data_IF_929168876036
#
_entry.id   IF_929168876036
#
_cell.length_a   1.000
_cell.length_b   1.000
_cell.length_c   1.000
_cell.angle_alpha   90.00
_cell.angle_beta   90.00
_cell.angle_gamma   90.00
#
_symmetry.space_group_name_H-M   'P 1'
#
loop_
_entity.id
_entity.type
_entity.pdbx_description
1 polymer ?
#
# COMPACT_ATOMS: atom_id res chain seq x y z
N UNK A 1 0.61 25.38 -4.42
CA UNK A 1 1.98 24.89 -3.34
C UNK A 1 1.59 24.63 -2.21
N UNK A 2 0.62 23.96 -1.65
CA UNK A 2 0.44 23.38 -0.36
C UNK A 2 -0.53 22.05 -1.21
N UNK A 3 -0.47 21.59 -2.07
CA UNK A 3 -0.88 20.21 -2.19
C UNK A 3 0.32 19.09 -2.15
N UNK A 4 1.46 19.76 -2.46
CA UNK A 4 2.50 19.17 -3.63
C UNK A 4 3.30 18.50 -1.96
N UNK A 5 3.16 19.60 -0.78
CA UNK A 5 4.14 18.99 0.44
C UNK A 5 3.33 18.06 1.14
N UNK A 6 1.89 17.71 0.93
CA UNK A 6 0.67 17.31 1.84
C UNK A 6 1.35 15.37 1.02
N UNK A 7 1.05 15.94 -0.40
CA UNK A 7 1.55 14.48 -1.15
C UNK A 7 2.65 13.43 -0.63
N UNK A 8 4.11 14.86 -0.46
CA UNK A 8 5.09 14.38 0.45
C UNK A 8 5.62 13.86 1.56
N UNK A 9 4.57 14.10 2.23
CA UNK A 9 4.18 13.65 3.53
C UNK A 9 3.74 11.91 3.60
N UNK A 10 2.88 11.46 2.47
CA UNK A 10 2.42 10.52 2.48
C UNK A 10 0.92 10.49 2.86
N UNK A 11 -0.08 9.29 3.09
CA UNK A 11 -1.75 9.28 3.48
C UNK A 11 -1.46 8.59 4.80
N UNK A 12 -2.40 8.75 5.44
CA UNK A 12 -3.28 7.73 6.80
C UNK A 12 -4.07 6.83 6.11
N UNK A 13 -3.94 5.62 6.52
CA UNK A 13 -4.98 4.26 6.30
C UNK A 13 -5.27 3.60 7.30
N UNK A 14 -7.00 2.76 7.22
CA UNK A 14 -7.18 2.15 8.38
C UNK A 14 -7.33 0.51 7.33
N UNK A 15 -7.84 -0.46 8.14
CA UNK A 15 -8.44 -1.46 8.03
C UNK A 15 -10.03 -0.98 7.42
N UNK A 16 -10.71 -1.96 6.20
CA UNK A 16 -12.02 -2.12 6.53
C UNK A 16 -12.68 -1.62 7.38
N UNK A 17 -12.78 -2.20 8.71
CA UNK A 17 -13.22 -2.68 9.69
C UNK A 17 -12.86 -0.95 10.73
N UNK A 18 -12.14 0.42 10.16
CA UNK A 18 -11.96 1.02 10.70
C UNK A 18 -10.54 1.27 12.00
N UNK A 19 -9.82 -0.12 11.59
CA UNK A 19 -8.41 -0.03 12.39
C UNK A 19 -7.05 0.78 11.63
N UNK A 20 -6.86 1.80 12.12
CA UNK A 20 -6.21 2.47 11.56
C UNK A 20 -4.57 1.34 11.09
N UNK A 21 -3.66 2.15 10.29
CA UNK A 21 -2.42 1.36 10.07
C UNK A 21 -1.98 2.33 10.60
N UNK A 22 -0.56 1.45 11.11
CA UNK A 22 0.68 1.70 12.13
C UNK A 22 1.85 1.35 11.44
N UNK A 23 2.95 1.91 11.08
CA UNK A 23 3.92 1.10 10.62
C UNK A 23 4.68 0.48 12.48
N UNK A 24 5.11 -1.08 11.97
CA UNK A 24 5.64 -1.87 12.71
C UNK A 24 6.77 -1.16 13.48
N UNK A 25 7.42 -0.81 12.55
CA UNK A 25 9.21 -0.30 13.22
C UNK A 25 9.22 1.35 13.82
N UNK A 26 8.24 2.02 13.61
CA UNK A 26 8.61 3.35 13.96
C UNK A 26 7.49 3.87 13.74
N UNK A 27 6.32 3.01 14.60
CA UNK A 27 4.84 3.88 15.25
C UNK A 27 4.55 5.21 14.15
N UNK A 28 4.89 5.06 12.66
CA UNK A 28 4.72 6.13 12.26
C UNK A 28 3.32 5.91 11.38
N UNK A 29 2.24 6.86 11.01
CA UNK A 29 1.21 6.29 10.60
C UNK A 29 0.97 6.93 8.87
N UNK A 30 1.70 7.72 8.41
CA UNK A 30 1.99 8.37 6.78
C UNK A 30 2.68 7.25 5.34
N UNK A 31 1.97 6.63 4.96
CA UNK A 31 2.13 5.86 3.81
C UNK A 31 1.88 6.38 2.56
N UNK A 32 2.91 5.80 1.75
CA UNK A 32 2.84 6.27 0.22
C UNK A 32 2.32 4.36 -0.14
N UNK A 33 0.62 4.19 -1.06
CA UNK A 33 0.22 3.50 -1.66
C UNK A 33 0.61 3.16 -2.66
N UNK A 34 0.89 1.83 -2.68
CA UNK A 34 0.86 0.92 -3.81
C UNK A 34 0.93 0.28 -4.17
N UNK A 35 0.53 -0.24 -5.20
CA UNK A 35 -0.31 -1.51 -6.49
C UNK A 35 0.77 -2.47 -6.72
N UNK A 36 0.99 -3.79 -6.21
CA UNK A 36 2.03 -4.35 -6.58
C UNK A 36 1.44 -5.85 -7.12
N UNK A 37 1.63 -6.42 -8.81
CA UNK A 37 1.09 -7.69 -8.51
C UNK A 37 1.84 -8.79 -7.90
N UNK A 38 1.12 -9.96 -7.23
CA UNK A 38 1.40 -11.23 -6.36
C UNK A 38 1.91 -11.92 -7.22
N UNK A 39 1.84 -12.06 -8.57
CA UNK A 39 2.11 -13.14 -9.39
C UNK A 39 3.31 -12.87 -10.42
N UNK A 40 3.71 -14.24 -10.38
CA UNK A 40 4.54 -14.76 -11.71
C UNK A 40 4.86 -14.11 -13.04
N UNK A 41 6.07 -13.74 -13.45
CA UNK A 41 6.23 -13.33 -14.57
C UNK A 41 5.73 -14.33 -15.84
N UNK A 42 5.78 -15.28 -15.69
CA UNK A 42 5.41 -16.55 -16.86
C UNK A 42 3.59 -16.85 -16.82
N UNK A 43 2.55 -16.03 -15.64
CA UNK A 43 1.33 -16.46 -16.10
C UNK A 43 0.25 -15.55 -17.14
N UNK A 44 1.13 -13.82 -17.01
CA UNK A 44 1.31 -12.92 -18.09
C UNK A 44 1.39 -13.37 -19.34
N UNK A 45 1.93 -14.35 -19.60
CA UNK A 45 2.40 -14.49 -20.76
C UNK A 45 1.03 -15.83 -21.45
N UNK A 46 0.54 -16.50 -20.26
CA UNK A 46 -0.56 -17.49 -20.69
C UNK A 46 -1.80 -16.67 -20.67
N UNK A 47 -1.86 -15.23 -20.75
CA UNK A 47 -3.00 -14.45 -20.35
C UNK A 47 -3.84 -14.75 -19.71
N UNK A 48 -3.70 -14.95 -18.20
CA UNK A 48 -4.41 -15.30 -17.45
C UNK A 48 -3.95 -14.25 -16.26
N UNK A 49 -4.41 -12.70 -16.87
CA UNK A 49 -3.88 -11.81 -15.93
C UNK A 49 -5.13 -11.73 -15.13
N UNK A 50 -6.28 -12.18 -15.13
CA UNK A 50 -7.11 -12.09 -14.26
C UNK A 50 -7.63 -12.53 -12.54
N UNK A 51 -6.38 -13.66 -13.45
CA UNK A 51 -5.52 -14.57 -11.70
C UNK A 51 -4.58 -13.94 -11.00
N UNK A 52 -4.30 -12.66 -11.89
CA UNK A 52 -3.71 -11.63 -10.87
C UNK A 52 -3.82 -11.28 -9.62
N UNK A 53 -3.63 -11.74 -8.52
CA UNK A 53 -4.23 -10.80 -6.88
C UNK A 53 -3.14 -9.77 -7.40
N UNK A 54 -3.59 -8.37 -7.04
CA UNK A 54 -3.09 -7.67 -6.52
C UNK A 54 -3.05 -7.16 -5.08
N UNK A 55 -1.87 -7.05 -4.87
CA UNK A 55 -1.61 -6.55 -3.14
C UNK A 55 -1.73 -5.02 -3.21
N UNK A 56 -2.40 -4.70 -2.18
CA UNK A 56 -1.92 -3.28 -1.92
C UNK A 56 -0.77 -3.10 -0.44
N UNK A 57 -0.02 -2.57 -1.21
CA UNK A 57 1.53 -1.71 -0.38
C UNK A 57 1.16 -0.83 0.24
N UNK A 58 1.77 -0.27 1.44
CA UNK A 58 1.98 0.59 2.37
C UNK A 58 3.18 1.10 2.61
N UNK A 59 4.14 2.02 2.02
CA UNK A 59 5.08 1.85 1.99
C UNK A 59 5.54 3.30 3.16
N UNK A 60 5.97 3.23 4.56
CA UNK A 60 6.25 4.08 5.38
C UNK A 60 6.95 5.10 5.16
N UNK A 61 6.96 6.60 4.92
CA UNK A 61 7.58 7.72 4.62
C UNK A 61 8.68 8.08 5.36
N UNK A 62 8.39 7.22 6.49
CA UNK A 62 9.63 7.67 7.37
C UNK A 62 10.90 6.49 7.38
N UNK A 63 10.33 5.54 7.66
CA UNK A 63 10.95 4.46 7.49
C UNK A 63 11.45 3.45 6.26
N UNK A 64 11.21 3.87 5.34
CA UNK A 64 10.72 2.39 3.95
C UNK A 64 9.94 1.35 4.40
N UNK A 65 9.99 0.85 5.46
CA UNK A 65 9.10 -0.61 5.39
C UNK A 65 7.72 -0.44 4.91
N UNK A 66 7.72 -1.76 4.03
CA UNK A 66 6.60 -2.22 3.49
C UNK A 66 5.58 -3.23 4.19
N UNK A 67 4.26 -2.41 4.45
CA UNK A 67 3.52 -3.26 4.92
C UNK A 67 2.52 -4.22 3.71
N UNK A 68 1.98 -4.86 3.37
CA UNK A 68 1.67 -5.85 2.17
C UNK A 68 0.21 -6.57 3.16
N UNK A 69 -1.22 -6.04 2.05
CA UNK A 69 -2.09 -6.23 2.47
C UNK A 69 -2.69 -7.24 1.26
N UNK A 70 -3.36 -8.40 1.86
CA UNK A 70 -4.40 -9.41 0.56
C UNK A 70 -5.66 -8.64 1.17
N UNK A 71 -5.75 -8.00 1.50
CA UNK A 71 -7.55 -6.82 1.82
C UNK A 71 -6.93 -5.41 1.58
N UNK A 72 -8.15 -4.90 1.15
CA UNK A 72 -8.51 -3.71 0.78
C UNK A 72 -7.69 -2.93 2.30
N UNK A 73 -7.28 -1.89 2.00
CA UNK A 73 -6.90 -0.54 3.36
C UNK A 73 -7.62 0.57 2.70
N UNK A 74 -8.18 1.71 2.95
CA UNK A 74 -8.27 2.65 2.93
C UNK A 74 -8.06 3.98 3.43
N UNK A 75 -7.98 4.71 2.51
CA UNK A 75 -7.34 6.28 2.92
C UNK A 75 -8.06 7.12 3.99
N UNK A 76 -7.48 7.34 4.67
CA UNK A 76 -8.23 8.79 6.03
C UNK A 76 -7.82 10.19 5.73
#
# INVERSE_FOLDING_TARGET
MSEEKEKARGYKFQSKNGIQVICVHFKHDHFNRENVLLNTRGLTFLGLDWLNSAATTLICTRCGYIHWFAKEVQQI
#
